data_IF_894440480204
#
_entry.id   IF_894440480204
#
_cell.length_a   1.000
_cell.length_b   1.000
_cell.length_c   1.000
_cell.angle_alpha   90.00
_cell.angle_beta   90.00
_cell.angle_gamma   90.00
#
_symmetry.space_group_name_H-M   'P 1'
#
loop_
_entity.id
_entity.type
_entity.pdbx_description
1 polymer ?
#
# COMPACT_ATOMS: atom_id res chain seq x y z
N UNK A 1 16.76 -17.80 2.13
CA UNK A 1 17.57 -17.27 1.16
C UNK A 1 16.47 -16.87 0.08
N UNK A 2 16.70 -15.93 -1.26
CA UNK A 2 15.47 -15.79 -2.46
C UNK A 2 15.60 -17.24 -2.89
N UNK A 3 14.62 -17.30 -3.67
CA UNK A 3 14.50 -18.89 -4.12
C UNK A 3 14.95 -18.77 -5.58
N UNK A 4 15.09 -20.17 -6.12
CA UNK A 4 15.82 -20.10 -7.44
C UNK A 4 15.01 -18.70 -8.38
N UNK A 5 15.84 -17.97 -9.18
CA UNK A 5 15.08 -17.07 -10.52
C UNK A 5 14.76 -18.06 -11.47
N UNK A 6 13.54 -18.17 -12.06
CA UNK A 6 13.22 -18.35 -13.25
C UNK A 6 14.65 -18.50 -14.85
N UNK A 7 14.67 -19.10 -15.26
CA UNK A 7 15.74 -18.71 -16.85
C UNK A 7 14.67 -17.81 -17.41
N UNK A 8 15.45 -16.77 -17.02
CA UNK A 8 14.75 -16.03 -18.34
C UNK A 8 14.37 -14.36 -17.25
N UNK A 9 14.31 -14.64 -16.22
CA UNK A 9 13.69 -13.56 -15.15
C UNK A 9 14.83 -12.96 -14.88
N UNK A 10 14.74 -11.49 -14.80
CA UNK A 10 15.61 -10.38 -13.88
C UNK A 10 15.40 -10.61 -12.62
N UNK A 11 16.57 -11.10 -11.95
CA UNK A 11 16.25 -10.87 -9.72
C UNK A 11 15.31 -9.78 -9.74
N UNK A 12 14.36 -10.62 -8.71
CA UNK A 12 13.23 -9.55 -8.11
C UNK A 12 14.04 -9.61 -6.65
N UNK A 13 13.70 -7.93 -6.73
CA UNK A 13 14.46 -7.10 -5.73
C UNK A 13 13.68 -6.86 -4.82
N UNK A 14 13.85 -7.79 -3.01
CA UNK A 14 12.84 -7.75 -2.65
C UNK A 14 13.64 -6.79 -1.06
N UNK A 15 14.56 -5.73 -1.40
CA UNK A 15 14.80 -4.44 -0.20
C UNK A 15 14.04 -4.07 -0.34
N UNK A 16 13.22 -3.50 0.97
CA UNK A 16 12.01 -2.72 1.30
C UNK A 16 12.31 -1.00 1.11
N UNK A 17 13.73 -0.96 0.95
CA UNK A 17 13.88 0.69 0.78
C UNK A 17 14.09 0.86 -0.57
N UNK A 18 14.31 -0.26 -1.13
CA UNK A 18 14.33 0.17 -2.84
C UNK A 18 12.98 0.53 -3.80
N UNK A 19 12.19 0.39 -2.71
CA UNK A 19 10.67 0.66 -3.34
C UNK A 19 10.94 2.26 -3.18
N UNK A 20 11.44 2.84 -3.04
CA UNK A 20 11.71 4.42 -2.54
C UNK A 20 12.04 4.89 -3.74
N UNK A 21 13.25 4.19 -4.10
CA UNK A 21 13.66 3.95 -5.59
C UNK A 21 13.00 3.53 -6.78
N UNK A 22 12.11 2.54 -6.67
CA UNK A 22 11.00 2.42 -7.84
C UNK A 22 10.08 3.29 -7.55
N UNK A 23 9.72 3.78 -6.66
CA UNK A 23 8.93 4.73 -6.82
C UNK A 23 9.36 6.29 -7.43
N UNK A 24 10.71 6.33 -7.58
CA UNK A 24 10.91 7.57 -8.28
C UNK A 24 11.30 7.42 -9.80
N UNK A 25 11.03 5.85 -10.15
CA UNK A 25 11.36 5.82 -11.48
C UNK A 25 10.07 5.67 -12.07
N UNK A 26 8.67 5.51 -11.09
CA UNK A 26 7.54 5.69 -11.65
C UNK A 26 6.75 7.06 -11.58
N UNK A 27 7.45 7.66 -10.43
CA UNK A 27 7.31 8.68 -11.11
C UNK A 27 7.46 9.70 -12.06
N UNK A 28 8.87 9.12 -12.62
CA UNK A 28 9.39 9.53 -14.02
C UNK A 28 8.07 9.53 -15.23
N UNK A 29 8.35 8.57 -14.93
CA UNK A 29 7.32 7.26 -16.07
C UNK A 29 5.90 8.20 -15.94
N UNK A 30 5.76 8.49 -14.68
CA UNK A 30 4.29 9.38 -14.97
C UNK A 30 4.13 10.60 -15.35
N UNK A 31 5.04 11.09 -15.29
CA UNK A 31 5.56 12.56 -15.98
C UNK A 31 6.04 12.52 -17.74
N UNK A 32 6.65 10.89 -17.89
CA UNK A 32 7.12 11.10 -19.45
C UNK A 32 5.73 10.57 -20.42
N UNK A 33 4.71 10.01 -19.38
CA UNK A 33 2.81 9.00 -19.79
C UNK A 33 2.12 10.55 -19.87
N UNK A 34 2.31 10.99 -19.07
CA UNK A 34 1.18 12.70 -19.18
C UNK A 34 1.96 13.43 -20.25
N UNK A 35 3.03 13.62 -20.53
CA UNK A 35 3.81 14.76 -21.70
C UNK A 35 2.85 13.62 -23.27
N UNK A 36 3.19 12.50 -23.14
CA UNK A 36 2.41 11.36 -24.09
C UNK A 36 1.30 11.74 -24.54
N UNK A 37 0.24 11.39 -23.32
CA UNK A 37 -1.12 11.56 -23.22
C UNK A 37 -1.84 13.26 -23.62
N UNK A 38 -0.99 14.03 -23.16
CA UNK A 38 -1.38 15.34 -23.79
C UNK A 38 -1.08 15.98 -25.22
N UNK A 39 0.00 14.81 -25.39
CA UNK A 39 0.72 15.25 -27.16
C UNK A 39 -0.48 14.74 -28.36
N UNK A 40 -1.18 13.84 -27.58
CA UNK A 40 -2.04 12.92 -28.63
C UNK A 40 -3.31 13.65 -29.43
N UNK A 41 -3.97 14.08 -30.32
CA UNK A 41 -4.31 14.34 -30.89
C UNK A 41 -5.99 14.05 -30.73
N UNK A 42 -6.48 12.85 -29.99
CA UNK A 42 -7.56 12.35 -29.48
C UNK A 42 -7.58 13.29 -27.89
N UNK A 43 -7.03 13.59 -27.19
CA UNK A 43 -7.40 13.97 -25.62
C UNK A 43 -8.12 15.24 -26.15
N UNK A 44 -7.86 15.93 -27.33
CA UNK A 44 -9.24 17.12 -27.72
C UNK A 44 -10.37 16.92 -28.56
N UNK A 45 -11.08 15.53 -28.67
CA UNK A 45 -11.92 14.96 -29.17
C UNK A 45 -13.32 15.31 -28.15
N UNK A 46 -14.37 15.46 -29.07
CA UNK A 46 -15.41 15.63 -28.88
C UNK A 46 -16.29 14.40 -28.33
N UNK A 47 -15.58 12.70 -28.61
CA UNK A 47 -15.86 11.77 -28.42
C UNK A 47 -15.60 10.92 -26.72
N UNK A 48 -16.07 12.16 -25.93
CA UNK A 48 -15.94 11.74 -24.49
C UNK A 48 -16.76 10.73 -24.04
N UNK A 49 -17.69 9.93 -24.07
CA UNK A 49 -18.71 9.66 -23.97
C UNK A 49 -19.53 8.60 -24.30
N UNK A 50 -19.52 7.55 -24.04
CA UNK A 50 -20.33 6.08 -24.52
C UNK A 50 -21.77 5.95 -23.46
N UNK A 51 -23.19 6.34 -23.95
CA UNK A 51 -23.83 5.54 -22.90
C UNK A 51 -24.40 4.35 -22.73
N UNK A 52 -24.43 4.12 -21.45
CA UNK A 52 -25.20 2.64 -20.98
C UNK A 52 -26.48 2.08 -21.65
N UNK A 53 -26.42 1.07 -22.69
CA UNK A 53 -27.47 0.61 -23.31
C UNK A 53 -28.43 -0.01 -22.53
N UNK A 54 -28.15 -0.06 -21.08
CA UNK A 54 -28.60 -1.48 -20.42
C UNK A 54 -28.53 -0.80 -18.70
N UNK A 55 -29.39 -0.71 -17.99
CA UNK A 55 -29.16 -0.91 -16.50
C UNK A 55 -28.11 -2.06 -15.90
N UNK A 56 -26.93 -0.97 -15.14
CA UNK A 56 -26.02 -2.47 -14.94
C UNK A 56 -26.45 -3.28 -13.28
N UNK A 57 -26.20 -4.53 -13.37
CA UNK A 57 -26.15 -5.31 -12.57
C UNK A 57 -25.29 -5.89 -11.61
N UNK A 58 -23.96 -5.39 -12.14
CA UNK A 58 -22.70 -5.99 -11.76
C UNK A 58 -21.51 -5.38 -12.19
N UNK A 59 -20.30 -4.95 -11.79
CA UNK A 59 -19.27 -4.13 -12.56
C UNK A 59 -18.15 -4.44 -11.63
N UNK A 60 -16.73 -4.92 -12.40
CA UNK A 60 -15.47 -4.84 -11.49
C UNK A 60 -14.83 -3.61 -12.09
N UNK A 61 -13.97 -2.72 -11.35
CA UNK A 61 -12.87 -1.81 -11.95
C UNK A 61 -11.89 -1.92 -10.93
N UNK A 62 -10.75 -2.04 -11.82
CA UNK A 62 -9.15 -2.58 -11.70
C UNK A 62 -8.62 -1.32 -12.30
N UNK A 63 -7.06 -0.60 -11.41
CA UNK A 63 -6.52 0.26 -11.76
C UNK A 63 -5.03 0.12 -11.00
N UNK A 64 -3.86 0.45 -11.38
CA UNK A 64 -2.65 0.55 -10.45
C UNK A 64 -2.80 1.79 -9.93
N UNK A 65 -3.36 1.85 -8.71
CA UNK A 65 -2.93 2.93 -7.93
C UNK A 65 -1.72 3.34 -7.23
N UNK A 66 -0.73 4.04 -6.87
CA UNK A 66 0.20 4.59 -6.71
C UNK A 66 0.85 3.68 -5.59
N UNK A 67 -0.16 2.94 -4.76
CA UNK A 67 0.42 2.26 -3.34
C UNK A 67 -0.23 0.73 -4.04
N UNK A 68 -0.34 0.51 -5.04
CA UNK A 68 -0.75 -1.05 -5.38
C UNK A 68 -2.40 -0.99 -6.13
N UNK A 69 -2.45 -2.19 -6.65
CA UNK A 69 -3.31 -2.91 -7.03
C UNK A 69 -5.16 -2.12 -6.62
N UNK A 70 -5.33 -1.59 -6.53
CA UNK A 70 -6.91 -1.07 -6.17
C UNK A 70 -8.11 -1.70 -7.46
N UNK A 71 -8.77 -1.84 -6.54
CA UNK A 71 -10.11 -2.48 -7.05
C UNK A 71 -11.22 -2.68 -6.14
N UNK A 72 -12.19 -2.04 -7.66
CA UNK A 72 -13.78 -1.99 -7.02
C UNK A 72 -14.81 -2.35 -7.53
N UNK A 73 -15.58 -3.20 -6.80
CA UNK A 73 -16.51 -3.97 -7.12
C UNK A 73 -17.81 -4.07 -6.60
N UNK A 74 -18.67 -3.47 -7.39
CA UNK A 74 -20.36 -3.63 -7.29
C UNK A 74 -21.20 -4.09 -7.95
N UNK A 75 -22.49 -4.65 -7.09
CA UNK A 75 -23.36 -4.77 -7.11
C UNK A 75 -24.51 -4.14 -7.68
N UNK A 76 -25.78 -3.82 -8.19
CA UNK A 76 -26.50 -2.80 -8.07
C UNK A 76 -27.78 -3.72 -8.84
N UNK A 77 -29.19 -2.98 -8.15
CA UNK A 77 -30.26 -3.60 -8.43
C UNK A 77 -30.95 -3.08 -9.94
N UNK A 78 -32.30 -3.45 -10.06
CA UNK A 78 -32.98 -2.71 -11.70
C UNK A 78 -32.73 -1.62 -11.99
N UNK A 79 -33.25 -0.29 -10.81
CA UNK A 79 -32.51 0.86 -10.94
C UNK A 79 -31.06 1.43 -10.78
N UNK A 80 -30.59 0.39 -10.67
CA UNK A 80 -28.84 0.86 -11.00
C UNK A 80 -28.43 1.47 -9.61
N UNK A 81 -29.26 0.76 -8.55
CA UNK A 81 -28.72 1.53 -6.63
C UNK A 81 -27.64 0.60 -6.18
N UNK A 82 -26.62 0.63 -5.49
CA UNK A 82 -25.50 -0.15 -5.60
C UNK A 82 -26.00 -1.24 -3.79
N UNK A 83 -26.45 -2.45 -4.10
CA UNK A 83 -26.56 -2.82 -3.21
C UNK A 83 -25.84 -3.59 -2.27
N UNK A 84 -24.59 -4.00 -3.13
CA UNK A 84 -23.02 -4.67 -2.59
C UNK A 84 -21.86 -3.51 -2.82
N UNK A 85 -20.96 -3.69 -2.24
CA UNK A 85 -19.75 -2.60 -2.94
C UNK A 85 -18.63 -3.85 -2.04
N UNK A 86 -17.50 -4.26 -3.13
CA UNK A 86 -16.21 -4.98 -2.26
C UNK A 86 -15.55 -3.54 -2.68
N UNK A 87 -14.46 -3.43 -1.89
CA UNK A 87 -13.32 -2.54 -2.02
C UNK A 87 -11.77 -3.05 -1.60
N UNK A 88 -10.79 -3.50 -2.64
CA UNK A 88 -9.83 -3.64 -2.14
C UNK A 88 -8.93 -3.35 -2.60
N UNK A 89 -8.12 -2.10 -1.85
CA UNK A 89 -7.49 -1.06 -2.00
C UNK A 89 -5.79 -1.37 -2.14
N UNK A 90 -4.86 -0.58 -2.36
CA UNK A 90 -3.46 -1.53 -2.70
C UNK A 90 -2.58 -1.19 -1.44
N UNK A 91 -3.36 -0.62 -0.27
CA UNK A 91 -2.49 -0.74 1.13
C UNK A 91 -2.83 -2.01 1.49
N UNK A 92 -4.13 -2.27 1.33
CA UNK A 92 -4.51 -3.58 2.38
C UNK A 92 -3.97 -4.65 1.79
N UNK A 93 -3.26 -4.79 0.38
CA UNK A 93 -2.57 -5.73 -0.05
C UNK A 93 -1.00 -5.95 0.54
N UNK A 94 -0.72 -4.85 0.75
CA UNK A 94 0.66 -4.83 1.40
C UNK A 94 0.34 -4.82 2.97
N UNK A 95 -0.41 -5.23 3.41
CA UNK A 95 -0.83 -5.16 5.17
C UNK A 95 0.21 -6.12 6.01
N UNK A 96 0.21 -7.32 5.15
CA UNK A 96 1.39 -8.35 6.00
C UNK A 96 2.35 -8.31 5.56
N UNK A 97 3.02 -8.09 4.65
CA UNK A 97 4.63 -7.41 4.59
C UNK A 97 4.74 -6.03 5.38
N UNK A 98 4.28 -5.39 5.67
CA UNK A 98 4.26 -3.65 6.28
C UNK A 98 4.40 -4.64 8.25
N UNK A 99 3.47 -5.56 8.45
CA UNK A 99 3.55 -6.12 9.68
C UNK A 99 5.04 -6.93 10.04
N UNK A 100 5.17 -7.87 8.83
CA UNK A 100 6.66 -8.57 9.03
C UNK A 100 7.71 -7.64 8.73
N UNK A 101 7.89 -6.47 8.12
CA UNK A 101 9.02 -5.81 8.10
C UNK A 101 9.42 -5.08 9.40
N UNK A 102 7.99 -4.33 10.02
CA UNK A 102 8.14 -3.95 11.46
C UNK A 102 9.07 -4.91 12.37
N UNK A 103 8.27 -5.86 12.08
CA UNK A 103 8.71 -7.26 13.13
C UNK A 103 9.83 -7.47 13.03
N UNK A 104 10.18 -7.08 11.69
CA UNK A 104 11.95 -7.34 11.69
C UNK A 104 12.67 -6.78 11.53
N UNK A 105 12.66 -5.40 11.44
CA UNK A 105 13.25 -3.97 11.85
C UNK A 105 13.47 -4.36 13.49
N UNK A 106 12.39 -4.08 14.40
CA UNK A 106 12.28 -4.16 15.67
C UNK A 106 12.84 -5.33 16.06
N UNK A 107 12.76 -6.93 15.72
CA UNK A 107 13.63 -8.13 15.53
C UNK A 107 15.29 -7.42 15.20
N UNK A 108 15.65 -6.88 14.64
CA UNK A 108 17.17 -6.09 14.33
C UNK A 108 17.57 -5.12 14.73
N UNK A 109 16.76 -4.50 15.30
CA UNK A 109 17.81 -3.43 16.10
C UNK A 109 17.57 -3.18 17.68
N UNK A 110 16.07 -4.07 18.14
CA UNK A 110 16.20 -3.85 19.62
C UNK A 110 16.85 -5.23 20.55
N UNK A 111 17.55 -5.00 21.34
CA UNK A 111 18.47 -5.94 21.41
C UNK A 111 18.39 -6.20 22.88
N UNK A 112 18.76 -7.48 24.01
CA UNK A 112 19.43 -7.08 25.17
C UNK A 112 20.44 -5.93 25.51
N UNK A 113 19.88 -5.11 26.49
CA UNK A 113 20.88 -4.22 26.46
C UNK A 113 20.95 -2.92 25.82
N UNK A 114 20.26 -2.67 24.60
CA UNK A 114 20.26 -1.92 24.06
C UNK A 114 18.89 -1.00 24.80
N UNK A 115 19.26 0.41 24.78
CA UNK A 115 17.89 1.73 24.87
C UNK A 115 17.34 1.69 24.26
N UNK A 116 16.12 1.93 24.38
CA UNK A 116 15.33 1.79 23.14
C UNK A 116 14.87 3.30 22.85
N UNK A 117 15.28 4.09 22.17
CA UNK A 117 15.37 5.37 22.30
C UNK A 117 14.73 6.02 20.97
N UNK A 118 13.96 7.11 21.08
CA UNK A 118 13.08 7.62 19.79
C UNK A 118 13.84 7.35 18.40
N UNK A 119 15.43 7.45 18.39
CA UNK A 119 16.08 7.42 16.94
C UNK A 119 15.66 5.91 16.42
N UNK A 120 15.84 4.83 17.82
CA UNK A 120 15.32 3.23 17.14
C UNK A 120 14.36 2.96 16.27
N UNK A 121 12.89 3.71 17.65
CA UNK A 121 11.95 3.76 16.93
C UNK A 121 11.32 4.27 15.79
N UNK A 122 11.89 5.19 15.09
CA UNK A 122 11.87 5.99 13.96
C UNK A 122 12.71 5.24 13.22
N UNK A 123 13.45 4.57 13.65
CA UNK A 123 14.32 3.52 12.32
C UNK A 123 13.21 2.16 12.07
N UNK A 124 12.71 1.85 12.98
CA UNK A 124 11.65 1.37 13.12
C UNK A 124 10.22 1.58 12.13
N UNK A 125 9.64 2.74 12.42
CA UNK A 125 8.98 3.17 11.84
C UNK A 125 9.23 3.50 10.31
N UNK A 126 10.53 3.50 9.60
CA UNK A 126 11.23 3.47 8.21
C UNK A 126 10.57 2.36 7.60
N UNK A 127 10.54 1.18 8.74
CA UNK A 127 10.32 0.17 7.53
C UNK A 127 8.54 0.21 7.36
N UNK A 128 7.73 0.39 7.69
CA UNK A 128 6.54 1.19 7.94
C UNK A 128 6.56 1.93 6.38
N UNK A 129 6.86 3.49 6.42
CA UNK A 129 7.30 4.39 5.64
C UNK A 129 7.75 3.75 4.13
N UNK A 130 8.44 2.39 4.39
CA UNK A 130 9.02 2.12 3.09
C UNK A 130 7.65 1.92 1.85
N UNK A 131 6.47 1.48 2.60
CA UNK A 131 5.63 1.08 1.76
C UNK A 131 4.45 2.19 1.29
N UNK A 132 4.69 3.64 1.42
CA UNK A 132 4.20 4.49 1.44
C UNK A 132 2.50 4.06 1.64
N UNK A 133 2.25 4.09 2.67
CA UNK A 133 0.79 3.25 3.32
C UNK A 133 -0.19 4.61 3.49
N UNK A 134 -1.14 3.91 2.88
CA UNK A 134 -2.57 4.72 3.06
C UNK A 134 -3.53 4.16 3.62
N UNK A 135 -3.53 4.71 5.32
CA UNK A 135 -4.27 3.60 6.38
C UNK A 135 -6.20 4.14 5.89
N UNK A 136 -6.04 5.47 5.94
CA UNK A 136 -7.28 5.64 5.18
C UNK A 136 -8.15 5.21 4.19
N UNK A 137 -7.51 5.13 3.03
CA UNK A 137 -7.71 4.16 1.72
C UNK A 137 -7.99 2.77 2.31
N UNK A 138 -6.75 1.74 3.27
CA UNK A 138 -6.67 0.55 3.16
C UNK A 138 -8.09 0.69 4.47
N UNK A 139 -8.16 1.34 5.22
CA UNK A 139 -9.61 0.68 6.08
C UNK A 139 -11.05 1.28 6.03
N UNK A 140 -11.04 2.46 5.11
CA UNK A 140 -12.36 2.86 4.76
C UNK A 140 -13.08 3.70 5.49
N UNK A 141 -12.05 4.00 6.92
CA UNK A 141 -12.68 4.45 8.08
C UNK A 141 -12.08 6.66 8.05
N UNK A 142 -13.12 6.71 8.52
CA UNK A 142 -12.64 8.68 9.23
C UNK A 142 -12.93 8.08 10.76
N UNK A 143 -12.48 8.61 12.28
CA UNK A 143 -11.13 9.56 11.47
C UNK A 143 -9.99 8.91 11.61
N UNK A 144 -9.13 8.81 10.89
CA UNK A 144 -7.92 8.09 10.63
C UNK A 144 -6.90 8.15 12.21
N UNK A 145 -7.37 7.93 13.34
CA UNK A 145 -6.16 7.54 14.06
C UNK A 145 -5.45 5.94 13.86
N UNK A 146 -4.40 6.64 13.54
CA UNK A 146 -3.30 4.94 13.71
C UNK A 146 -2.43 4.65 14.51
N UNK A 147 -3.21 3.78 16.10
CA UNK A 147 -2.57 4.12 17.14
C UNK A 147 -1.34 3.00 17.17
N UNK A 148 -0.44 3.77 16.84
CA UNK A 148 0.88 2.54 17.18
C UNK A 148 1.72 2.16 18.97
N UNK A 149 1.07 1.16 19.05
CA UNK A 149 1.86 0.40 20.42
C UNK A 149 2.50 -0.17 20.68
N UNK A 150 4.11 0.15 20.86
CA UNK A 150 5.48 -0.53 20.66
C UNK A 150 5.16 -1.20 22.11
N UNK A 151 5.27 -2.87 21.95
CA UNK A 151 5.23 -3.38 23.75
C UNK A 151 6.91 -4.19 23.58
N UNK A 152 8.39 -3.86 23.84
CA UNK A 152 9.14 -4.77 24.76
C UNK A 152 8.60 -5.44 25.45
N UNK A 153 8.99 -6.39 25.33
CA UNK A 153 9.02 -7.95 26.46
C UNK A 153 10.46 -8.70 26.67
N UNK A 154 10.62 -9.50 27.88
CA UNK A 154 11.77 -10.08 28.07
C UNK A 154 10.97 -11.51 27.65
N UNK A 155 12.08 -12.69 27.63
CA UNK A 155 11.58 -13.59 27.36
C UNK A 155 10.65 -14.89 28.13
N UNK A 156 10.44 -14.35 29.26
CA UNK A 156 9.34 -14.71 29.56
C UNK A 156 7.66 -14.37 29.64
N UNK A 157 8.25 -13.66 28.57
CA UNK A 157 6.97 -12.64 28.24
C UNK A 157 6.40 -11.06 28.97
N UNK A 158 7.20 -10.83 30.17
CA UNK A 158 7.31 -9.76 31.02
C UNK A 158 7.19 -8.60 30.27
N UNK A 159 6.39 -7.16 30.75
CA UNK A 159 6.63 -6.20 29.69
C UNK A 159 7.87 -5.00 30.35
N UNK A 160 8.30 -5.16 29.29
CA UNK A 160 9.92 -4.22 29.60
C UNK A 160 9.32 -2.68 29.53
N UNK A 161 8.67 -2.39 28.79
CA UNK A 161 8.28 -1.03 28.28
C UNK A 161 7.35 -0.93 27.14
N UNK A 162 6.25 -0.24 27.53
CA UNK A 162 5.18 -0.10 26.44
C UNK A 162 5.34 1.47 26.04
N UNK A 163 5.23 1.91 24.68
CA UNK A 163 5.09 3.20 24.52
C UNK A 163 4.00 2.94 22.87
N UNK A 164 3.06 3.98 23.13
CA UNK A 164 1.90 4.57 22.28
C UNK A 164 1.95 6.09 21.60
N UNK A 165 1.93 5.25 20.45
CA UNK A 165 1.08 6.79 19.71
C UNK A 165 -0.24 6.70 19.09
N UNK A 166 -1.16 8.04 19.43
CA UNK A 166 -2.22 8.30 18.97
C UNK A 166 -2.28 8.12 17.72
#
# INVERSE_FOLDING_TARGET
APGPVPEGGKPQVHGRLATHWARLIELMFAAERMLELVSDPEITSQQVRVLPTRAPTEGVGTVEAPRGTLTHHYVTDERGIVKKANLIVGTTNNHAAICMSIKQAAQGLIKKGVEVTEGVLNMVEMAFRAYDPCYGCATHSLPGQMPLTVRVRDVDGTVLSERRRD
#
